data_IF_684368655147
#
_entry.id   IF_684368655147
#
_cell.length_a   1.000
_cell.length_b   1.000
_cell.length_c   1.000
_cell.angle_alpha   90.00
_cell.angle_beta   90.00
_cell.angle_gamma   90.00
#
_symmetry.space_group_name_H-M   'P 1'
#
loop_
_entity.id
_entity.type
_entity.pdbx_description
1 polymer ?
#
# COMPACT_ATOMS: atom_id res chain seq x y z
N UNK A 1 -19.65 30.25 -21.53
CA UNK A 1 -18.04 29.27 -21.44
C UNK A 1 -18.41 28.31 -20.85
N UNK A 2 -18.18 26.86 -21.95
CA UNK A 2 -18.66 25.41 -21.87
C UNK A 2 -17.02 25.23 -21.16
N UNK A 3 -17.07 24.93 -19.85
CA UNK A 3 -16.00 24.17 -19.39
C UNK A 3 -15.85 22.49 -19.71
N UNK A 4 -15.48 22.03 -20.56
CA UNK A 4 -14.62 20.51 -20.64
C UNK A 4 -14.27 20.73 -19.40
N UNK A 5 -14.87 19.12 -18.85
CA UNK A 5 -13.88 18.39 -17.71
C UNK A 5 -13.34 17.68 -18.26
N UNK A 6 -11.90 17.58 -17.97
CA UNK A 6 -11.10 16.72 -18.34
C UNK A 6 -11.15 15.11 -17.78
N UNK A 7 -11.40 14.54 -18.48
CA UNK A 7 -11.44 13.09 -18.34
C UNK A 7 -10.36 12.58 -16.50
N UNK A 8 -11.44 12.07 -16.16
CA UNK A 8 -10.35 11.40 -14.49
C UNK A 8 -9.67 10.52 -15.83
N UNK A 9 -8.07 10.69 -15.44
CA UNK A 9 -7.57 10.28 -16.14
C UNK A 9 -6.61 8.71 -15.26
N UNK A 10 -7.10 8.90 -14.13
CA UNK A 10 -6.57 7.81 -12.67
C UNK A 10 -7.52 7.82 -11.46
N UNK A 11 -8.06 6.69 -11.40
CA UNK A 11 -8.73 6.33 -10.22
C UNK A 11 -7.65 5.15 -9.58
N UNK A 12 -7.37 4.91 -8.76
CA UNK A 12 -6.56 3.73 -7.55
C UNK A 12 -7.73 2.90 -6.96
N UNK A 13 -9.18 3.61 -6.85
CA UNK A 13 -10.27 2.68 -6.22
C UNK A 13 -10.37 1.19 -7.15
N UNK A 14 -10.70 0.15 -6.78
CA UNK A 14 -10.98 -1.30 -7.61
C UNK A 14 -11.45 -0.96 -8.88
N UNK A 15 -12.61 -0.21 -9.01
CA UNK A 15 -13.66 0.05 -9.77
C UNK A 15 -12.81 0.99 -11.28
N UNK A 16 -11.86 1.44 -11.06
CA UNK A 16 -10.98 1.51 -12.19
C UNK A 16 -10.67 0.94 -13.26
N UNK A 17 -10.53 0.55 -14.41
CA UNK A 17 -10.36 0.15 -15.61
C UNK A 17 -9.16 -0.47 -15.53
N UNK A 18 -7.95 0.20 -15.17
CA UNK A 18 -6.43 -0.01 -15.52
C UNK A 18 -6.07 -1.11 -14.52
N UNK A 19 -6.79 -1.05 -12.44
CA UNK A 19 -6.43 -1.19 -11.59
C UNK A 19 -7.21 -2.52 -11.21
N UNK A 20 -8.71 -2.90 -11.85
CA UNK A 20 -9.40 -4.03 -11.33
C UNK A 20 -8.49 -5.19 -11.22
N UNK A 21 -7.90 -5.77 -12.14
CA UNK A 21 -7.05 -6.74 -12.16
C UNK A 21 -5.61 -7.09 -11.35
N UNK A 22 -5.89 -6.07 -11.01
CA UNK A 22 -4.28 -6.14 -9.77
C UNK A 22 -5.10 -5.53 -8.44
N UNK A 23 -5.37 -6.35 -7.62
CA UNK A 23 -5.95 -6.33 -6.61
C UNK A 23 -5.25 -5.84 -5.38
N UNK A 24 -3.42 -5.73 -5.51
CA UNK A 24 -2.27 -5.24 -4.56
C UNK A 24 -2.12 -3.86 -4.90
N UNK A 25 -2.54 -3.37 -6.35
CA UNK A 25 -2.22 -1.82 -6.41
C UNK A 25 -3.65 -0.90 -5.85
N UNK A 26 -4.77 -2.06 -5.23
CA UNK A 26 -6.11 -1.15 -5.17
C UNK A 26 -6.14 -0.46 -3.72
N UNK A 27 -5.70 1.00 -4.41
CA UNK A 27 -5.58 1.92 -2.82
C UNK A 27 -7.42 2.39 -2.57
N UNK A 28 -7.19 2.20 -1.15
CA UNK A 28 -8.88 2.86 -0.75
C UNK A 28 -9.05 3.91 -0.49
N UNK A 29 -7.86 4.56 0.66
CA UNK A 29 -7.98 5.83 1.04
C UNK A 29 -6.41 6.38 1.16
N UNK A 30 -6.50 8.08 1.61
CA UNK A 30 -5.32 8.64 1.67
C UNK A 30 -5.70 9.36 2.90
N UNK A 31 -5.44 10.19 4.07
CA UNK A 31 -5.44 10.67 5.04
C UNK A 31 -4.37 11.70 5.34
N UNK A 32 -4.36 12.76 5.08
CA UNK A 32 -3.61 13.86 5.48
C UNK A 32 -4.24 14.82 6.41
N UNK A 33 -3.26 15.10 7.50
CA UNK A 33 -3.67 15.80 8.78
C UNK A 33 -2.09 16.41 10.04
N UNK A 34 -2.32 17.77 10.01
CA UNK A 34 -1.25 18.08 11.41
C UNK A 34 -0.91 17.27 12.39
N UNK A 35 0.40 16.33 12.18
CA UNK A 35 1.01 15.65 13.31
C UNK A 35 0.70 16.34 14.91
N UNK A 36 -0.28 15.14 15.55
CA UNK A 36 -0.59 15.95 17.19
C UNK A 36 0.74 15.66 17.82
N UNK A 37 1.80 15.32 17.69
CA UNK A 37 3.09 14.90 18.25
C UNK A 37 4.01 15.98 17.95
N UNK A 38 4.23 16.14 16.75
CA UNK A 38 4.82 17.01 16.16
C UNK A 38 4.22 18.21 14.81
N UNK A 39 3.35 19.30 15.78
CA UNK A 39 2.24 20.00 15.24
C UNK A 39 3.01 21.03 14.08
N UNK A 40 4.48 20.78 13.84
CA UNK A 40 5.04 21.80 12.38
C UNK A 40 5.26 20.82 11.26
N UNK A 41 4.68 19.19 11.38
CA UNK A 41 4.48 18.45 10.43
C UNK A 41 3.07 17.97 9.66
N UNK A 42 2.91 17.51 8.38
CA UNK A 42 1.88 16.58 8.22
C UNK A 42 1.98 15.25 8.37
N UNK A 43 1.39 14.82 8.88
CA UNK A 43 1.21 13.31 8.74
C UNK A 43 0.18 12.71 7.42
N UNK A 44 1.55 11.76 6.82
CA UNK A 44 0.55 11.22 5.43
C UNK A 44 0.38 9.91 6.00
N UNK A 45 -0.70 9.35 5.55
CA UNK A 45 -1.17 7.87 5.75
C UNK A 45 -2.05 7.39 4.02
N UNK A 46 -1.41 6.44 3.47
CA UNK A 46 -2.10 5.98 2.66
C UNK A 46 -2.67 4.53 2.78
N UNK A 47 -3.74 3.77 2.48
CA UNK A 47 -4.55 2.48 2.95
C UNK A 47 -4.63 1.76 1.17
N UNK A 48 -4.33 0.45 1.22
CA UNK A 48 -4.64 0.05 0.21
C UNK A 48 -4.86 -1.50 0.72
N UNK A 49 -5.55 -2.20 -0.50
CA UNK A 49 -6.26 -3.72 -0.15
C UNK A 49 -7.53 -3.76 0.79
N UNK A 50 -8.88 -3.56 0.68
CA UNK A 50 -9.87 -3.61 1.46
C UNK A 50 -9.91 -4.64 2.34
N UNK A 51 -10.44 -4.75 3.01
CA UNK A 51 -11.47 -5.81 3.66
C UNK A 51 -10.47 -7.22 4.19
N UNK A 52 -9.27 -6.64 4.82
CA UNK A 52 -8.39 -8.06 4.89
C UNK A 52 -9.11 -8.76 6.48
N UNK A 53 -9.55 -9.65 6.00
CA UNK A 53 -10.05 -10.86 7.01
C UNK A 53 -8.94 -11.66 7.93
N UNK A 54 -9.21 -11.66 9.18
CA UNK A 54 -7.97 -12.58 9.68
C UNK A 54 -8.29 -14.13 9.38
N UNK A 55 -8.73 -14.40 9.19
CA UNK A 55 -9.03 -15.87 9.29
C UNK A 55 -8.86 -16.78 7.46
N UNK A 56 -8.20 -15.58 6.62
CA UNK A 56 -7.72 -15.66 5.26
C UNK A 56 -6.64 -16.72 5.27
N UNK A 57 -6.34 -17.24 6.69
CA UNK A 57 -4.67 -18.39 6.32
C UNK A 57 -5.60 -19.23 5.21
N UNK A 58 -4.40 -19.84 4.92
CA UNK A 58 -2.82 -20.01 4.60
C UNK A 58 -2.63 -18.26 4.22
N UNK A 59 -3.01 -17.92 3.08
CA UNK A 59 -2.72 -16.93 2.78
C UNK A 59 -3.19 -15.44 3.09
N UNK A 60 -2.37 -14.71 3.70
CA UNK A 60 -3.08 -13.24 4.25
C UNK A 60 -2.70 -12.16 3.57
N UNK A 61 -3.06 -11.17 3.53
CA UNK A 61 -3.31 -9.92 2.57
C UNK A 61 -1.23 -9.40 2.86
N UNK A 62 -0.98 -9.13 1.40
CA UNK A 62 0.48 -8.35 1.45
C UNK A 62 0.93 -7.58 0.11
N UNK A 63 1.59 -6.56 0.51
CA UNK A 63 2.01 -5.65 -0.39
C UNK A 63 2.45 -6.55 -1.97
N UNK A 64 2.67 -6.22 -3.12
CA UNK A 64 2.47 -6.32 -4.14
C UNK A 64 4.29 -6.27 -4.55
N UNK A 65 4.73 -7.49 -4.97
CA UNK A 65 6.41 -7.17 -5.13
C UNK A 65 6.77 -6.21 -6.80
N UNK A 66 5.88 -5.94 -7.49
CA UNK A 66 5.51 -5.41 -8.98
C UNK A 66 4.92 -3.80 -8.63
N UNK A 67 4.52 -3.75 -7.55
CA UNK A 67 3.68 -2.40 -7.60
C UNK A 67 4.14 -1.32 -7.16
N UNK A 68 4.63 -0.36 -7.73
CA UNK A 68 5.15 0.89 -7.04
C UNK A 68 3.84 1.48 -6.33
N UNK A 69 4.03 1.93 -5.18
CA UNK A 69 3.25 2.73 -4.12
C UNK A 69 3.98 4.41 -3.91
N UNK A 70 2.97 5.00 -4.17
CA UNK A 70 3.55 6.45 -4.13
C UNK A 70 2.33 7.23 -3.19
N UNK A 71 2.62 8.33 -2.67
CA UNK A 71 2.42 9.77 -2.10
C UNK A 71 2.74 10.69 -2.63
N UNK A 72 2.33 11.89 -3.54
CA UNK A 72 2.38 12.35 -4.58
C UNK A 72 2.19 13.91 -3.66
N UNK A 73 2.82 14.67 -3.38
CA UNK A 73 2.43 16.29 -2.53
C UNK A 73 2.78 17.67 -3.73
N UNK A 74 1.59 17.96 -4.30
CA UNK A 74 1.50 19.38 -4.59
C UNK A 74 1.73 20.47 -3.24
N UNK A 75 2.75 21.19 -2.78
CA UNK A 75 2.32 22.13 -2.02
C UNK A 75 2.44 23.23 -2.35
N UNK A 76 2.84 23.65 -3.73
CA UNK A 76 2.41 25.46 -4.29
C UNK A 76 1.14 25.52 -4.88
N UNK A 77 0.45 24.50 -5.74
CA UNK A 77 -0.61 24.74 -6.51
C UNK A 77 -0.46 24.26 -8.12
N UNK A 78 0.71 24.46 -8.31
CA UNK A 78 0.66 24.02 -9.83
C UNK A 78 0.03 22.72 -10.50
N UNK A 79 -0.25 21.45 -9.50
CA UNK A 79 -0.73 20.66 -10.43
C UNK A 79 0.35 19.30 -10.64
N UNK A 80 1.45 19.84 -10.17
CA UNK A 80 2.72 18.93 -10.20
C UNK A 80 3.80 18.62 -8.68
N UNK A 81 3.67 17.35 -8.18
CA UNK A 81 4.69 16.78 -7.50
C UNK A 81 5.86 17.43 -7.13
N UNK A 82 5.96 17.99 -6.00
CA UNK A 82 6.87 18.84 -5.53
C UNK A 82 7.90 17.79 -4.54
N UNK A 83 7.15 16.74 -4.09
CA UNK A 83 7.84 15.78 -3.38
C UNK A 83 6.99 14.16 -3.27
N UNK A 84 7.92 13.43 -4.13
CA UNK A 84 7.20 12.32 -3.28
C UNK A 84 7.78 11.00 -2.81
N UNK A 85 6.99 10.54 -2.48
CA UNK A 85 7.62 9.56 -1.22
C UNK A 85 7.01 8.03 -1.50
N UNK A 86 7.74 7.10 -2.18
CA UNK A 86 7.81 5.91 -2.74
C UNK A 86 8.59 4.75 -2.01
N UNK A 87 7.40 3.83 -2.50
CA UNK A 87 7.70 2.13 -1.91
C UNK A 87 7.83 1.15 -2.35
N UNK A 88 8.79 0.76 -2.16
CA UNK A 88 9.06 -0.85 -3.29
C UNK A 88 8.80 -1.71 -2.61
N UNK A 89 7.72 -2.83 -2.25
CA UNK A 89 7.43 -4.18 -1.45
C UNK A 89 8.74 -5.00 -2.38
N UNK A 90 9.12 -5.73 -1.38
CA UNK A 90 9.96 -7.32 -1.21
C UNK A 90 9.87 -8.50 -0.38
N UNK A 91 8.84 -9.54 -0.70
CA UNK A 91 9.09 -10.39 -0.15
C UNK A 91 9.83 -12.01 -0.12
N UNK A 92 10.49 -11.88 1.07
CA UNK A 92 11.50 -13.50 1.32
C UNK A 92 10.45 -14.11 1.71
N UNK A 93 10.61 -15.25 1.37
CA UNK A 93 10.34 -17.06 1.87
C UNK A 93 11.81 -17.41 2.45
N UNK A 94 11.56 -17.88 4.35
CA UNK A 94 12.47 -18.38 4.77
C UNK A 94 12.76 -20.01 4.47
N UNK A 95 11.78 -20.84 4.48
CA UNK A 95 11.29 -22.31 3.82
C UNK A 95 10.83 -22.11 2.94
N UNK A 96 11.68 -22.40 1.25
CA UNK A 96 10.76 -22.93 0.55
C UNK A 96 10.02 -24.18 0.36
N UNK A 97 10.28 -25.29 1.51
CA UNK A 97 9.66 -26.61 1.51
C UNK A 97 7.60 -26.30 1.56
N UNK A 98 7.59 -25.41 1.97
CA UNK A 98 6.17 -25.30 2.60
C UNK A 98 5.48 -23.68 1.54
N UNK A 99 4.05 -23.23 1.26
CA UNK A 99 4.07 -22.48 0.24
C UNK A 99 2.85 -21.58 1.77
N UNK A 100 3.04 -22.15 2.91
CA UNK A 100 2.15 -20.97 4.40
C UNK A 100 3.23 -20.34 4.95
N UNK A 101 2.27 -19.09 5.27
CA UNK A 101 3.18 -17.88 5.73
C UNK A 101 3.91 -18.25 6.95
N UNK A 102 2.76 -19.30 7.86
CA UNK A 102 3.57 -19.45 9.25
C UNK A 102 3.43 -21.01 9.24
N UNK A 103 4.10 -21.42 10.31
CA UNK A 103 3.98 -22.81 10.68
C UNK A 103 3.94 -23.25 12.06
N UNK A 104 3.70 -22.01 12.69
CA UNK A 104 2.94 -22.14 13.76
C UNK A 104 2.59 -20.99 14.24
N UNK A 105 1.95 -20.84 15.71
CA UNK A 105 2.05 -19.22 16.36
C UNK A 105 3.70 -18.49 16.26
N UNK A 106 2.99 -17.42 15.69
CA UNK A 106 4.23 -16.17 15.30
C UNK A 106 4.01 -15.21 16.61
N UNK A 107 5.35 -15.12 17.37
CA UNK A 107 5.10 -14.09 19.38
C UNK A 107 6.43 -12.99 18.29
N UNK A 108 6.47 -13.28 17.69
CA UNK A 108 8.06 -12.09 17.45
C UNK A 108 8.55 -11.86 15.72
N UNK A 109 8.90 -10.50 15.69
CA UNK A 109 9.75 -10.97 14.11
C UNK A 109 10.25 -11.70 13.64
N UNK A 110 11.23 -12.45 14.52
CA UNK A 110 12.13 -13.10 14.75
C UNK A 110 11.38 -14.51 15.03
N UNK A 111 10.47 -14.71 14.83
CA UNK A 111 9.95 -16.51 15.59
C UNK A 111 10.08 -17.19 14.17
N UNK A 112 11.09 -18.26 14.42
CA UNK A 112 11.15 -19.46 13.37
C UNK A 112 9.57 -20.09 12.76
N UNK A 113 8.40 -19.64 13.69
CA UNK A 113 7.39 -20.29 12.83
C UNK A 113 7.02 -18.89 11.73
N UNK A 114 7.66 -17.93 11.13
CA UNK A 114 7.27 -16.63 10.34
C UNK A 114 7.84 -17.30 9.06
N UNK A 115 7.06 -17.86 8.40
CA UNK A 115 8.04 -17.83 6.59
C UNK A 115 8.19 -17.01 6.18
N UNK A 116 7.15 -15.83 6.01
CA UNK A 116 7.03 -14.78 4.83
C UNK A 116 7.17 -13.44 5.59
N UNK A 117 7.67 -12.93 4.92
CA UNK A 117 8.71 -11.77 5.51
C UNK A 117 8.23 -10.84 4.37
N UNK A 118 7.58 -9.51 4.44
CA UNK A 118 7.88 -8.37 3.85
C UNK A 118 8.70 -7.08 4.31
N UNK A 119 9.86 -6.50 2.76
CA UNK A 119 10.88 -5.15 3.27
C UNK A 119 10.23 -4.69 2.09
N UNK A 120 10.77 -3.05 2.64
CA UNK A 120 10.19 -1.85 1.85
C UNK A 120 11.57 -1.11 1.65
N UNK A 121 11.81 -0.70 0.70
CA UNK A 121 12.77 0.42 0.42
C UNK A 121 12.37 1.80 -0.44
#
# INVERSE_FOLDING_TARGET
MIGFSRPADASSHREAPFISGDQLADATDVYAFRSPDRPNTVTLIANYIPAEEPAAGPNFYKFGNDVLYEINVDNDGDARDDLSFQFRFHSRVNNGNTFLYNTGPITSLKDPNLNQEQFYS
#
